data_IF_813369555557
#
_entry.id   IF_813369555557
#
_cell.length_a   1.000
_cell.length_b   1.000
_cell.length_c   1.000
_cell.angle_alpha   90.00
_cell.angle_beta   90.00
_cell.angle_gamma   90.00
#
_symmetry.space_group_name_H-M   'P 1'
#
loop_
_entity.id
_entity.type
_entity.pdbx_description
1 polymer ?
#
# COMPACT_ATOMS: atom_id res chain seq x y z
N UNK A 1 -23.32 -29.15 17.81
CA UNK A 1 -23.11 -28.55 16.47
C UNK A 1 -21.75 -27.40 16.49
N UNK A 2 -20.85 -27.88 16.44
CA UNK A 2 -19.51 -26.88 16.30
C UNK A 2 -19.65 -26.16 15.18
N UNK A 3 -20.17 -24.56 15.30
CA UNK A 3 -20.38 -23.51 14.50
C UNK A 3 -19.25 -23.43 13.69
N UNK A 4 -18.97 -24.03 12.21
CA UNK A 4 -17.70 -23.51 11.74
C UNK A 4 -17.15 -22.46 11.55
N UNK A 5 -16.35 -21.80 11.93
CA UNK A 5 -16.31 -20.27 12.30
C UNK A 5 -15.34 -19.77 11.50
N UNK A 6 -16.09 -18.93 10.70
CA UNK A 6 -15.64 -18.68 8.90
C UNK A 6 -14.17 -17.93 9.04
N UNK A 7 -13.29 -18.41 7.94
CA UNK A 7 -11.97 -17.77 7.87
C UNK A 7 -12.10 -16.89 6.50
N UNK A 8 -11.37 -15.47 7.09
CA UNK A 8 -11.41 -14.46 6.20
C UNK A 8 -10.19 -14.62 5.02
N UNK A 9 -9.59 -15.53 5.86
CA UNK A 9 -7.58 -15.70 4.67
C UNK A 9 -8.24 -15.23 3.51
N UNK A 10 -8.89 -15.95 2.91
CA UNK A 10 -9.16 -16.55 1.47
C UNK A 10 -9.02 -14.94 0.59
N UNK A 11 -9.97 -13.76 1.13
CA UNK A 11 -10.29 -12.48 1.15
C UNK A 11 -8.84 -11.93 1.02
N UNK A 12 -7.86 -11.73 2.42
CA UNK A 12 -6.88 -11.18 2.18
C UNK A 12 -5.89 -11.74 1.49
N UNK A 13 -5.46 -12.80 0.63
CA UNK A 13 -4.25 -13.69 -0.23
C UNK A 13 -5.35 -12.57 -1.96
N UNK A 14 -6.49 -12.76 -1.60
CA UNK A 14 -7.40 -11.79 -3.25
C UNK A 14 -7.24 -10.53 -3.33
N UNK A 15 -6.90 -9.71 -2.11
CA UNK A 15 -7.11 -8.54 -2.08
C UNK A 15 -5.52 -8.41 -2.48
N UNK A 16 -4.66 -8.77 -1.88
CA UNK A 16 -3.28 -8.90 -1.67
C UNK A 16 -2.64 -9.26 -3.06
N UNK A 17 -3.08 -10.08 -4.03
CA UNK A 17 -2.74 -10.38 -5.82
C UNK A 17 -3.31 -9.57 -6.04
N UNK A 18 -4.79 -9.12 -6.01
CA UNK A 18 -5.33 -8.07 -6.77
C UNK A 18 -4.68 -7.16 -6.95
N UNK A 19 -4.50 -6.37 -6.09
CA UNK A 19 -3.86 -5.05 -5.46
C UNK A 19 -2.21 -5.04 -6.06
N UNK A 20 -1.55 -6.12 -6.04
CA UNK A 20 -0.24 -6.17 -6.62
C UNK A 20 -0.03 -6.25 -8.43
N UNK A 21 -1.43 -6.92 -8.68
CA UNK A 21 -1.82 -7.13 -10.03
C UNK A 21 -2.25 -5.59 -10.55
N UNK A 22 -2.99 -5.22 -10.36
CA UNK A 22 -3.34 -3.77 -10.66
C UNK A 22 -2.42 -3.16 -10.37
N UNK A 23 -1.57 -2.80 -9.76
CA UNK A 23 -0.18 -2.02 -9.54
C UNK A 23 0.50 -1.92 -10.93
N UNK A 24 0.97 -3.12 -11.14
CA UNK A 24 2.00 -3.84 -11.69
C UNK A 24 1.43 -3.19 -12.99
N UNK A 25 0.25 -4.23 -13.60
CA UNK A 25 -0.27 -3.75 -14.65
C UNK A 25 -0.58 -2.42 -15.30
N UNK A 26 -1.00 -1.46 -14.30
CA UNK A 26 -1.40 0.09 -14.51
C UNK A 26 0.01 0.77 -14.59
N UNK A 27 0.91 0.43 -14.01
CA UNK A 27 2.41 0.90 -14.22
C UNK A 27 3.25 0.27 -15.72
N UNK A 28 2.95 -1.08 -16.01
CA UNK A 28 3.74 -1.18 -16.94
C UNK A 28 2.97 -0.61 -18.23
N UNK A 29 1.20 -0.74 -18.26
CA UNK A 29 0.37 -0.24 -19.41
C UNK A 29 0.91 0.82 -19.53
N UNK A 30 0.87 2.14 -18.33
CA UNK A 30 0.48 3.94 -18.68
C UNK A 30 2.47 3.90 -18.81
N UNK A 31 3.28 3.37 -18.19
CA UNK A 31 5.16 4.12 -18.82
C UNK A 31 4.98 3.24 -20.91
N UNK A 32 4.27 2.05 -20.53
CA UNK A 32 4.34 2.07 -22.01
C UNK A 32 3.76 2.92 -23.00
N UNK A 33 2.48 2.99 -22.55
CA UNK A 33 1.43 4.01 -23.45
C UNK A 33 2.06 5.32 -23.45
N UNK A 34 2.77 6.16 -22.60
CA UNK A 34 3.59 7.53 -22.49
C UNK A 34 4.56 7.24 -22.87
N UNK A 35 5.28 6.19 -23.20
CA UNK A 35 6.74 6.38 -23.53
C UNK A 35 7.72 7.24 -24.73
N UNK A 36 6.80 7.57 -25.89
CA UNK A 36 6.94 9.09 -26.96
C UNK A 36 8.32 8.88 -26.97
N UNK A 37 8.68 7.43 -27.76
CA UNK A 37 10.15 7.34 -27.83
C UNK A 37 11.51 7.96 -26.81
N UNK A 38 10.89 7.48 -25.44
CA UNK A 38 11.40 7.96 -24.59
C UNK A 38 11.70 9.03 -23.87
N UNK A 39 10.87 9.54 -24.08
CA UNK A 39 11.02 11.91 -23.73
C UNK A 39 9.47 11.65 -22.81
N UNK A 40 8.88 10.58 -22.68
CA UNK A 40 7.51 10.53 -21.77
C UNK A 40 6.29 11.30 -22.07
N UNK A 41 5.61 11.59 -21.45
CA UNK A 41 4.21 12.50 -21.62
C UNK A 41 3.07 12.19 -20.49
N UNK A 42 2.25 13.14 -20.96
CA UNK A 42 1.15 13.44 -20.09
C UNK A 42 -0.03 13.49 -20.66
N UNK A 43 -1.09 12.61 -20.04
CA UNK A 43 -2.56 12.63 -20.42
C UNK A 43 -3.53 12.98 -19.33
N UNK A 44 -3.87 14.02 -19.89
CA UNK A 44 -4.90 14.86 -18.90
C UNK A 44 -6.34 13.98 -19.05
N UNK A 45 -6.89 13.41 -18.02
CA UNK A 45 -7.85 12.48 -17.59
C UNK A 45 -9.05 13.85 -17.36
N UNK A 46 -8.70 14.57 -16.15
CA UNK A 46 -9.41 15.75 -16.00
C UNK A 46 -8.67 17.04 -15.92
N UNK A 47 -9.41 18.22 -16.99
CA UNK A 47 -8.86 19.32 -17.28
C UNK A 47 -8.63 19.87 -15.55
N UNK A 48 -7.20 20.60 -15.44
CA UNK A 48 -7.39 21.28 -14.20
C UNK A 48 -7.20 20.33 -12.98
N UNK A 49 -7.49 19.40 -13.04
CA UNK A 49 -7.46 18.46 -11.76
C UNK A 49 -6.88 17.33 -11.98
N UNK A 50 -6.96 16.41 -12.99
CA UNK A 50 -6.18 15.06 -12.55
C UNK A 50 -5.58 14.48 -14.03
N UNK A 51 -4.50 13.86 -14.06
CA UNK A 51 -3.76 13.62 -15.05
C UNK A 51 -2.66 12.14 -14.92
N UNK A 52 -2.48 11.68 -15.91
CA UNK A 52 -1.20 10.57 -15.77
C UNK A 52 -0.09 11.04 -16.87
N UNK A 53 0.81 10.76 -16.08
CA UNK A 53 1.78 11.18 -16.05
C UNK A 53 2.95 10.33 -16.42
N UNK A 54 4.02 9.89 -17.10
CA UNK A 54 5.52 8.90 -17.23
C UNK A 54 6.52 9.57 -17.64
N UNK A 55 7.36 9.64 -16.73
CA UNK A 55 8.88 10.45 -17.04
C UNK A 55 9.75 9.39 -17.16
N UNK A 56 10.67 10.26 -18.03
CA UNK A 56 11.73 8.89 -18.27
C UNK A 56 13.44 9.79 -18.46
N UNK A 57 14.33 9.10 -17.94
CA UNK A 57 16.01 9.89 -17.81
C UNK A 57 16.53 9.45 -19.16
N UNK A 58 16.42 10.79 -20.00
CA UNK A 58 17.06 10.89 -21.41
C UNK A 58 18.63 10.94 -21.03
N UNK A 59 18.69 9.53 -22.38
CA UNK A 59 20.28 9.10 -22.67
C UNK A 59 20.93 8.00 -21.61
N UNK A 60 19.59 7.81 -20.31
CA UNK A 60 20.26 6.66 -19.93
C UNK A 60 19.16 5.08 -20.59
N UNK A 61 19.93 4.30 -21.30
CA UNK A 61 19.33 3.29 -21.74
C UNK A 61 19.63 1.93 -20.37
N UNK A 62 18.66 1.03 -20.66
CA UNK A 62 19.08 0.11 -19.96
C UNK A 62 19.93 -0.93 -20.14
N UNK A 63 20.90 -1.16 -19.41
CA UNK A 63 22.16 -1.96 -19.45
C UNK A 63 21.91 -3.00 -18.92
N UNK A 64 20.77 -3.78 -18.23
CA UNK A 64 20.72 -4.78 -17.49
C UNK A 64 20.66 -6.22 -18.91
N UNK A 65 20.73 -7.40 -17.82
CA UNK A 65 20.63 -8.58 -18.72
C UNK A 65 19.92 -9.54 -18.69
N UNK A 66 19.49 -10.48 -19.12
CA UNK A 66 18.46 -11.66 -18.48
C UNK A 66 17.51 -11.19 -18.01
N UNK A 67 16.79 -11.74 -17.11
CA UNK A 67 15.66 -11.89 -16.20
C UNK A 67 15.15 -10.18 -15.86
N UNK A 68 15.97 -9.59 -15.17
CA UNK A 68 16.35 -7.67 -15.23
C UNK A 68 15.83 -7.13 -16.31
N UNK A 69 16.58 -7.62 -17.59
CA UNK A 69 16.08 -6.69 -18.86
C UNK A 69 14.93 -6.88 -19.01
N UNK A 70 14.31 -7.94 -19.03
CA UNK A 70 13.20 -8.56 -19.61
C UNK A 70 12.12 -7.84 -18.96
N UNK A 71 12.19 -7.49 -17.60
CA UNK A 71 11.11 -7.10 -16.60
C UNK A 71 11.02 -5.26 -16.77
N UNK A 72 12.05 -4.60 -16.92
CA UNK A 72 12.66 -3.31 -17.65
C UNK A 72 12.27 -2.85 -18.82
N UNK A 73 12.14 -3.96 -20.00
CA UNK A 73 12.11 -3.66 -21.29
C UNK A 73 10.49 -3.29 -21.88
N UNK A 74 9.72 -3.93 -20.86
CA UNK A 74 8.11 -3.69 -20.81
C UNK A 74 7.83 -2.30 -20.87
N UNK A 75 8.64 -1.59 -20.11
CA UNK A 75 8.26 -0.01 -20.42
C UNK A 75 9.21 0.92 -21.19
N UNK A 76 10.17 0.29 -22.45
CA UNK A 76 10.55 0.81 -23.28
C UNK A 76 12.45 0.75 -23.32
N UNK A 77 12.94 0.90 -24.04
CA UNK A 77 14.41 1.05 -23.87
C UNK A 77 15.24 2.26 -22.70
N UNK A 78 14.49 3.36 -22.90
CA UNK A 78 15.07 4.36 -21.88
C UNK A 78 14.50 3.72 -20.41
N UNK A 79 15.33 3.86 -19.71
CA UNK A 79 14.56 4.26 -18.24
C UNK A 79 13.83 4.95 -17.57
N UNK A 80 13.04 4.75 -17.21
CA UNK A 80 11.48 5.28 -16.45
C UNK A 80 12.33 6.11 -14.90
N UNK A 81 12.02 7.48 -15.20
CA UNK A 81 12.68 8.48 -14.21
C UNK A 81 11.51 7.40 -12.91
N UNK A 82 12.18 7.47 -11.52
CA UNK A 82 11.60 6.44 -10.45
C UNK A 82 11.85 7.72 -9.14
N UNK A 83 10.78 7.59 -8.41
CA UNK A 83 10.65 7.82 -7.17
C UNK A 83 11.69 7.27 -6.38
N UNK A 84 12.72 7.58 -5.58
CA UNK A 84 13.64 6.54 -4.61
C UNK A 84 13.40 7.10 -3.44
N UNK A 85 12.41 7.89 -2.87
CA UNK A 85 11.84 7.84 -1.84
C UNK A 85 12.99 9.03 -1.08
N UNK A 86 13.06 10.31 -1.75
CA UNK A 86 13.92 11.70 -0.99
C UNK A 86 13.62 11.65 0.33
N UNK A 87 14.27 11.44 1.07
CA UNK A 87 13.85 11.68 2.12
C UNK A 87 14.43 13.32 2.39
N UNK A 88 14.21 14.00 2.90
CA UNK A 88 14.01 15.69 2.99
C UNK A 88 14.61 16.62 2.28
N UNK A 89 14.36 16.01 0.58
CA UNK A 89 15.54 17.42 0.34
C UNK A 89 17.20 16.90 -0.04
N UNK A 90 17.88 15.85 0.10
CA UNK A 90 18.73 14.98 0.65
C UNK A 90 19.41 14.44 -1.04
N UNK A 91 20.26 15.25 -1.23
CA UNK A 91 20.96 15.09 -2.53
C UNK A 91 20.90 13.87 -2.91
N UNK A 92 21.29 13.71 -4.56
CA UNK A 92 21.14 11.78 -5.42
C UNK A 92 22.14 11.11 -4.65
N UNK A 93 23.02 11.46 -3.72
CA UNK A 93 24.10 10.31 -3.25
C UNK A 93 23.63 9.49 -2.24
N UNK A 94 22.35 10.45 -1.26
CA UNK A 94 21.32 9.53 -0.30
C UNK A 94 20.09 9.10 -0.75
N UNK A 95 19.38 9.07 -2.13
CA UNK A 95 18.35 8.80 -2.40
C UNK A 95 18.84 7.19 -3.04
N UNK A 96 20.00 7.31 -3.64
CA UNK A 96 19.94 5.21 -3.55
C UNK A 96 20.47 4.54 -2.34
N UNK A 97 20.14 4.72 -0.88
CA UNK A 97 20.30 4.56 0.27
C UNK A 97 19.00 4.27 0.92
N UNK A 98 18.05 5.74 0.41
CA UNK A 98 16.95 5.54 0.74
C UNK A 98 15.96 4.35 0.32
N UNK A 99 16.33 4.11 -1.16
CA UNK A 99 15.50 3.24 -2.03
C UNK A 99 15.58 1.39 -1.23
N UNK A 100 17.13 1.66 -0.63
CA UNK A 100 17.26 0.33 0.42
C UNK A 100 16.61 0.33 1.32
N UNK A 101 16.46 1.40 2.06
CA UNK A 101 15.40 1.62 3.66
C UNK A 101 14.42 1.09 3.23
N UNK A 102 13.58 1.57 2.71
CA UNK A 102 12.36 1.66 1.93
C UNK A 102 11.81 -0.04 1.18
N UNK A 103 12.63 -0.23 0.50
CA UNK A 103 13.21 -1.64 -0.08
C UNK A 103 12.87 -2.81 1.91
N UNK A 104 13.72 -3.08 2.16
CA UNK A 104 13.91 -3.35 3.61
C UNK A 104 12.47 -2.98 4.37
N UNK A 105 12.07 -1.86 5.05
CA UNK A 105 10.83 -1.43 5.07
C UNK A 105 9.48 -2.91 4.85
N UNK A 106 10.01 -2.63 3.36
CA UNK A 106 8.44 -3.10 2.60
C UNK A 106 8.77 -4.81 3.05
N UNK A 107 9.66 -5.18 2.68
CA UNK A 107 10.29 -6.49 2.85
C UNK A 107 9.65 -7.01 4.29
N UNK A 108 10.03 -6.45 5.05
CA UNK A 108 9.61 -6.59 7.00
C UNK A 108 8.26 -6.67 6.92
N UNK A 109 7.62 -5.60 6.59
CA UNK A 109 6.22 -5.36 6.71
C UNK A 109 5.56 -6.54 6.29
N UNK A 110 5.78 -6.99 4.37
CA UNK A 110 5.22 -8.19 4.14
C UNK A 110 5.13 -9.14 5.20
N UNK A 111 6.72 -9.83 5.13
CA UNK A 111 6.43 -10.60 6.09
C UNK A 111 6.06 -11.00 7.35
N UNK A 112 6.09 -9.87 7.75
CA UNK A 112 4.97 -9.68 9.47
C UNK A 112 3.56 -10.01 8.85
N UNK A 113 3.29 -9.37 7.97
CA UNK A 113 1.20 -9.48 7.24
C UNK A 113 1.36 -10.51 6.86
N UNK A 114 2.14 -11.99 6.21
CA UNK A 114 2.00 -12.79 5.96
C UNK A 114 2.13 -13.78 7.13
N UNK A 115 3.18 -13.70 7.96
CA UNK A 115 3.14 -14.58 9.30
C UNK A 115 1.76 -14.12 9.74
N UNK A 116 1.23 -12.74 10.09
CA UNK A 116 0.41 -12.55 10.87
C UNK A 116 -1.02 -13.40 10.67
N UNK A 117 -1.16 -13.38 8.82
CA UNK A 117 -2.41 -14.08 8.44
C UNK A 117 -2.48 -15.32 8.64
N UNK A 118 -1.60 -16.02 9.31
CA UNK A 118 -1.46 -17.53 9.49
C UNK A 118 -2.23 -17.73 11.09
N UNK A 119 -2.23 -16.69 11.83
CA UNK A 119 -2.99 -16.44 13.15
C UNK A 119 -4.73 -17.16 13.05
N UNK A 120 -5.23 -17.73 13.64
CA UNK A 120 -6.22 -17.91 14.03
C UNK A 120 -7.26 -16.63 14.05
N UNK A 121 -6.68 -16.25 15.13
CA UNK A 121 -7.69 -14.56 15.49
C UNK A 121 -7.85 -13.69 14.24
N UNK A 122 -6.36 -13.45 13.46
CA UNK A 122 -6.64 -12.29 12.24
C UNK A 122 -7.73 -13.42 11.12
N UNK A 123 -7.35 -14.46 10.85
CA UNK A 123 -8.29 -15.03 10.09
C UNK A 123 -9.89 -14.81 10.07
N UNK A 124 -9.98 -14.57 11.43
CA UNK A 124 -11.82 -14.83 11.55
C UNK A 124 -12.28 -13.36 11.78
N UNK A 125 -11.28 -12.06 11.61
CA UNK A 125 -11.69 -11.01 11.10
C UNK A 125 -11.72 -10.67 10.05
N UNK A 126 -12.83 -9.95 9.61
CA UNK A 126 -13.05 -9.82 8.12
C UNK A 126 -11.99 -8.48 7.86
N UNK A 127 -12.15 -7.60 8.24
CA UNK A 127 -11.99 -6.04 8.28
C UNK A 127 -10.61 -5.98 8.94
N UNK A 128 -10.16 -6.59 8.96
CA UNK A 128 -8.70 -6.75 9.50
C UNK A 128 -7.73 -7.34 8.27
N UNK A 129 -8.21 -8.58 8.08
CA UNK A 129 -8.10 -9.15 6.77
C UNK A 129 -8.45 -8.29 5.24
N UNK A 130 -9.60 -7.67 5.39
CA UNK A 130 -9.38 -7.11 4.27
C UNK A 130 -8.68 -6.00 4.17
N UNK A 131 -8.33 -5.04 5.04
CA UNK A 131 -7.21 -3.84 5.43
C UNK A 131 -5.71 -4.76 4.88
N UNK A 132 -5.23 -5.88 5.57
CA UNK A 132 -4.16 -6.33 5.21
C UNK A 132 -4.02 -7.01 3.97
N UNK A 133 -5.11 -7.34 3.23
CA UNK A 133 -5.02 -7.49 2.05
C UNK A 133 -4.60 -6.65 0.84
N UNK A 134 -5.08 -5.36 1.55
CA UNK A 134 -4.75 -3.86 0.60
C UNK A 134 -3.33 -3.95 1.26
N UNK A 135 -3.30 -3.22 2.36
CA UNK A 135 -1.23 -3.08 2.56
C UNK A 135 -0.58 -3.87 2.00
N UNK A 136 -0.82 -5.28 2.15
CA UNK A 136 0.51 -6.09 1.36
C UNK A 136 0.85 -6.33 -0.05
N UNK A 137 -1.07 -6.17 -0.79
CA UNK A 137 -1.01 -5.70 -2.20
C UNK A 137 0.18 -4.34 -2.64
N UNK A 138 -0.16 -3.78 -1.77
CA UNK A 138 0.85 -2.35 -2.40
C UNK A 138 2.17 -2.32 -1.49
N UNK A 139 2.42 -2.88 -0.56
CA UNK A 139 3.40 -3.35 0.09
C UNK A 139 4.38 -4.33 -1.02
N UNK A 140 3.74 -5.17 -1.63
CA UNK A 140 4.18 -5.85 -2.39
C UNK A 140 4.33 -5.04 -4.25
N UNK A 141 3.67 -4.16 -4.79
CA UNK A 141 3.91 -3.18 -5.33
C UNK A 141 4.81 -2.76 -5.59
N UNK A 142 4.96 -1.95 -4.91
CA UNK A 142 5.88 -0.57 -4.23
C UNK A 142 7.28 -1.84 -4.37
N UNK A 143 7.80 -2.62 -3.40
CA UNK A 143 8.67 -3.60 -3.49
C UNK A 143 9.50 -3.96 -4.54
N UNK A 144 8.49 -4.47 -5.46
CA UNK A 144 8.69 -4.74 -6.95
C UNK A 144 9.15 -3.90 -7.38
N UNK A 145 9.26 -2.66 -7.93
CA UNK A 145 9.92 -1.62 -8.21
C UNK A 145 10.81 -1.13 -7.85
N UNK A 146 10.98 -1.58 -6.42
CA UNK A 146 12.28 -1.25 -6.01
C UNK A 146 13.57 -1.84 -6.03
N UNK A 147 13.00 -3.09 -6.28
CA UNK A 147 13.91 -4.28 -6.77
C UNK A 147 14.66 -4.37 -7.96
N UNK A 148 13.32 -4.10 -8.87
CA UNK A 148 13.86 -3.84 -10.65
C UNK A 148 13.90 -2.61 -11.12
N UNK A 149 13.16 -1.49 -10.94
CA UNK A 149 13.61 -0.28 -11.44
C UNK A 149 14.50 0.63 -9.95
N UNK A 150 14.90 0.14 -9.20
CA UNK A 150 15.64 0.86 -7.59
C UNK A 150 15.52 2.10 -7.65
N UNK A 151 13.29 2.32 -7.55
CA UNK A 151 12.65 3.30 -7.31
C UNK A 151 11.57 2.92 -7.33
N UNK A 152 10.72 3.28 -7.16
CA UNK A 152 8.78 3.48 -7.49
C UNK A 152 8.43 4.25 -8.57
N UNK A 153 7.70 3.82 -9.53
CA UNK A 153 7.46 4.34 -10.79
C UNK A 153 5.80 4.77 -10.30
N UNK A 154 5.64 6.00 -10.64
CA UNK A 154 4.66 6.70 -9.86
C UNK A 154 3.59 7.78 -11.14
N UNK A 155 2.38 7.72 -11.42
CA UNK A 155 1.79 7.97 -13.00
C UNK A 155 0.86 9.03 -12.39
N UNK A 156 -0.03 8.48 -11.00
CA UNK A 156 -1.37 9.60 -11.04
C UNK A 156 -0.57 10.85 -10.94
N UNK A 157 -1.21 11.96 -11.09
CA UNK A 157 -1.19 12.99 -10.23
C UNK A 157 -2.17 14.37 -10.51
N UNK A 158 -2.90 14.71 -9.27
CA UNK A 158 -3.87 15.25 -8.61
C UNK A 158 -3.22 16.87 -9.38
N UNK A 159 -3.11 17.58 -10.03
CA UNK A 159 -1.95 19.01 -10.68
C UNK A 159 -3.32 20.32 -9.81
N UNK A 160 -4.09 20.38 -9.22
CA UNK A 160 -4.70 21.37 -8.75
C UNK A 160 -4.70 21.89 -7.33
N UNK A 161 -3.45 20.89 -6.69
CA UNK A 161 -3.09 21.23 -5.09
C UNK A 161 -1.42 20.73 -4.97
N UNK A 162 -0.92 20.44 -6.23
CA UNK A 162 0.65 20.01 -6.39
C UNK A 162 1.08 18.89 -5.62
N UNK A 163 -0.46 17.89 -5.35
CA UNK A 163 -0.12 16.58 -4.94
C UNK A 163 1.43 15.68 -5.32
N UNK A 164 1.84 15.36 -4.56
CA UNK A 164 3.40 14.15 -4.89
C UNK A 164 2.65 13.14 -5.95
N UNK A 165 3.33 12.58 -7.09
CA UNK A 165 2.81 11.67 -8.07
C UNK A 165 2.95 10.62 -7.19
N UNK A 166 1.93 9.62 -7.21
CA UNK A 166 1.51 8.46 -6.70
C UNK A 166 0.94 7.38 -7.51
N UNK A 167 0.95 6.43 -7.07
CA UNK A 167 0.34 5.24 -7.88
C UNK A 167 -0.63 3.94 -7.27
N UNK A 168 -1.41 2.96 -7.80
CA UNK A 168 -1.85 1.96 -7.34
C UNK A 168 -1.34 1.58 -5.71
N UNK A 169 -0.38 1.39 -5.68
CA UNK A 169 0.11 -0.12 -5.26
C UNK A 169 -0.10 1.16 -3.13
N UNK A 170 -0.04 2.87 -3.72
CA UNK A 170 -0.40 3.59 -2.47
C UNK A 170 -1.58 4.00 -2.71
N UNK A 171 -2.90 3.85 -3.11
CA UNK A 171 -4.15 4.08 -3.05
C UNK A 171 -4.46 2.78 -1.91
N UNK A 172 -3.95 1.33 -2.80
CA UNK A 172 -4.52 0.20 -1.52
C UNK A 172 -3.71 0.74 -0.38
N UNK A 173 -2.26 0.88 -0.36
CA UNK A 173 -1.80 1.26 1.51
C UNK A 173 -2.67 2.14 2.38
N UNK A 174 -2.88 3.48 1.74
CA UNK A 174 -3.92 4.76 2.18
C UNK A 174 -5.01 3.93 2.69
N UNK A 175 -5.34 3.37 1.80
CA UNK A 175 -7.26 2.90 1.94
C UNK A 175 -6.99 1.46 3.20
N UNK A 176 -6.13 0.72 3.21
CA UNK A 176 -5.81 -0.41 4.17
C UNK A 176 -5.21 0.14 5.14
N UNK A 177 -4.69 1.06 5.65
CA UNK A 177 -4.45 1.88 6.65
C UNK A 177 -5.21 2.73 7.19
N UNK A 178 -6.02 3.68 6.54
CA UNK A 178 -7.32 4.21 7.30
C UNK A 178 -8.22 3.00 7.74
N UNK A 179 -8.69 2.02 7.28
CA UNK A 179 -9.53 0.98 7.60
C UNK A 179 -9.74 0.03 8.58
N UNK A 180 -8.22 -0.18 9.13
CA UNK A 180 -7.38 -0.79 10.26
C UNK A 180 -7.49 0.02 11.24
N UNK A 181 -7.10 1.69 10.87
CA UNK A 181 -7.49 2.62 12.02
C UNK A 181 -8.62 2.61 12.11
N UNK A 182 -9.15 2.62 11.52
CA UNK A 182 -11.02 3.12 11.95
C UNK A 182 -11.23 1.99 12.80
N UNK A 183 -11.44 0.90 12.12
CA UNK A 183 -11.39 -0.66 12.72
C UNK A 183 -10.86 -0.37 14.11
N UNK A 184 -9.62 0.07 14.41
CA UNK A 184 -8.89 -0.04 15.98
C UNK A 184 -9.66 1.39 16.65
N UNK A 185 -10.32 1.88 16.15
CA UNK A 185 -10.78 3.35 17.03
C UNK A 185 -11.86 2.64 17.46
N UNK A 186 -13.01 2.80 16.75
CA UNK A 186 -14.12 1.80 16.91
C UNK A 186 -14.26 0.84 17.93
N UNK A 187 -13.00 -0.08 18.03
CA UNK A 187 -13.09 -1.25 18.77
C UNK A 187 -12.54 -1.19 20.19
N UNK A 188 -11.71 0.28 20.74
CA UNK A 188 -11.14 0.70 21.83
C UNK A 188 -12.44 1.04 22.22
N UNK A 189 -13.48 1.99 21.92
CA UNK A 189 -14.79 1.96 22.82
C UNK A 189 -15.52 0.87 23.89
N UNK A 190 -14.70 1.65 25.22
CA UNK A 190 -15.42 0.92 25.92
C UNK A 190 -16.44 0.74 26.26
N UNK A 191 -17.25 -0.49 26.43
CA UNK A 191 -18.74 -0.42 26.50
C UNK A 191 -19.06 0.21 28.00
N UNK A 192 -20.50 0.78 27.76
CA UNK A 192 -20.18 1.76 28.87
C UNK A 192 -19.50 0.90 30.38
N UNK A 193 -19.31 2.35 30.54
CA UNK A 193 -19.10 1.82 32.55
C UNK A 193 -20.30 1.49 32.73
N UNK A 194 -20.99 0.38 33.32
CA UNK A 194 -22.20 -0.09 33.82
C UNK A 194 -21.93 0.58 35.21
N UNK A 195 -23.16 1.57 35.45
CA UNK A 195 -23.06 2.25 36.73
C UNK A 195 -23.18 1.53 37.93
N UNK A 196 -22.36 1.85 38.90
CA UNK A 196 -22.41 0.77 40.05
C UNK A 196 -23.81 0.50 40.80
N UNK A 197 -24.49 -0.43 40.76
CA UNK A 197 -25.50 -0.72 41.34
C UNK A 197 -25.41 -0.31 42.78
N UNK A 198 -26.13 0.57 43.00
CA UNK A 198 -26.24 0.80 44.26
C UNK A 198 -26.48 0.14 45.20
N UNK A 199 -25.97 -0.74 46.27
CA UNK A 199 -26.53 -2.06 46.89
C UNK A 199 -27.39 -1.05 48.00
N UNK A 200 -28.95 -0.99 47.86
CA UNK A 200 -29.97 -0.82 48.96
C UNK A 200 -29.57 -1.75 49.70
N UNK A 201 -29.07 -1.19 51.35
CA UNK A 201 -29.01 -1.89 52.20
C UNK A 201 -30.20 -1.48 53.24
N UNK A 202 -31.23 -2.22 53.02
CA UNK A 202 -32.44 -1.82 53.89
C UNK A 202 -32.17 -2.77 54.96
N UNK A 203 -31.51 -1.53 56.25
CA UNK A 203 -31.48 -1.70 58.05
C UNK A 203 -33.13 -1.43 58.06
N UNK A 204 -33.19 -3.42 58.37
CA UNK A 204 -34.21 -3.43 58.85
C UNK A 204 -34.05 -3.33 60.51
N UNK A 205 -34.91 -1.95 60.87
CA UNK A 205 -34.84 -1.66 62.31
C UNK A 205 -35.38 -3.11 63.57
N UNK A 206 -34.87 -3.59 63.98
CA UNK A 206 -35.26 -4.14 64.91
C UNK A 206 -35.26 -3.17 66.36
N UNK A 207 -37.19 -2.87 66.62
CA UNK A 207 -37.89 -2.19 67.74
C UNK A 207 -37.98 -3.33 68.56
N UNK A 208 -38.02 -4.08 69.48
CA UNK A 208 -38.46 -4.89 70.67
C UNK A 208 -39.42 -6.11 70.73
#
# INVERSE_FOLDING_TARGET
>A
MTATVRSWRGLLWTLAIAGLGLDQISKYAIFKWLYNDGQGGEYVVVPGAFQLLAQFLRGEVDKSTGLLHALRTWSGEVMPRVNQGALFGMGQSYAYISNYIFAGVSLTAAVAIIWWSFRPSAARDKVLCFSLGLILGGTLGNLYDRLVFRGVRDFLYFHWFEFPVFNIADCCLVCGVILLTLQAVFQAQPDGVSAPELVHTSVAGEAK
#
